data_IF_470579341443
#
_entry.id   IF_470579341443
#
_cell.length_a   1.000
_cell.length_b   1.000
_cell.length_c   1.000
_cell.angle_alpha   90.00
_cell.angle_beta   90.00
_cell.angle_gamma   90.00
#
_symmetry.space_group_name_H-M   'P 1'
#
loop_
_entity.id
_entity.type
_entity.pdbx_description
1 polymer ?
#
# COMPACT_ATOMS: atom_id res chain seq x y z
N UNK A 1 -12.75 12.42 7.50
CA UNK A 1 -10.86 13.34 7.42
C UNK A 1 -10.67 12.78 8.90
N UNK A 2 -11.33 14.20 9.72
CA UNK A 2 -11.42 14.32 10.96
C UNK A 2 -11.30 13.32 11.45
N UNK A 3 -12.54 12.72 11.55
CA UNK A 3 -12.70 11.61 12.45
C UNK A 3 -11.69 10.08 12.11
N UNK A 4 -11.19 10.07 11.10
CA UNK A 4 -9.90 8.92 10.54
C UNK A 4 -8.71 9.41 11.31
N UNK A 5 -8.66 10.59 11.37
CA UNK A 5 -6.98 11.22 12.35
C UNK A 5 -7.97 10.70 14.08
N UNK A 6 -8.72 11.46 14.15
CA UNK A 6 -8.72 10.89 15.89
C UNK A 6 -9.02 9.94 16.15
N UNK A 7 -9.78 9.04 14.87
CA UNK A 7 -9.53 7.42 15.35
C UNK A 7 -8.15 6.35 15.45
N UNK A 8 -7.26 7.01 14.67
CA UNK A 8 -6.02 6.50 14.88
C UNK A 8 -5.12 7.19 16.14
N UNK A 9 -5.57 7.97 16.24
CA UNK A 9 -5.19 8.91 17.42
C UNK A 9 -5.65 8.80 18.68
N UNK A 10 -6.82 8.20 18.86
CA UNK A 10 -7.45 8.19 20.26
C UNK A 10 -7.68 6.19 20.91
N UNK A 11 -7.70 5.43 20.10
CA UNK A 11 -7.80 4.22 20.32
C UNK A 11 -6.61 3.08 19.78
N UNK A 12 -5.54 3.71 20.09
CA UNK A 12 -4.56 2.49 19.73
C UNK A 12 -3.38 2.70 20.05
N UNK A 13 -2.66 1.64 20.59
CA UNK A 13 -1.29 1.97 20.95
C UNK A 13 -0.54 1.88 19.04
N UNK A 14 -0.23 3.15 18.89
CA UNK A 14 0.33 3.47 17.47
C UNK A 14 1.15 2.05 17.32
N UNK A 15 2.21 1.60 17.81
CA UNK A 15 2.77 0.40 17.69
C UNK A 15 2.47 -0.64 16.92
N UNK A 16 1.06 -1.03 17.18
CA UNK A 16 -0.06 -1.92 17.01
C UNK A 16 -0.95 -2.18 15.86
N UNK A 17 -1.19 -0.61 15.41
CA UNK A 17 -2.24 -0.49 14.82
C UNK A 17 -2.80 -1.59 13.79
N UNK A 18 -1.71 -1.98 12.60
CA UNK A 18 -2.01 -2.62 11.90
C UNK A 18 -1.91 -3.98 12.04
N UNK A 19 -2.17 -4.86 13.58
CA UNK A 19 -2.05 -5.82 13.94
C UNK A 19 -4.14 -6.37 14.04
N UNK A 20 -4.40 -4.89 14.53
CA UNK A 20 -5.68 -4.88 14.90
C UNK A 20 -6.96 -4.22 13.74
N UNK A 21 -6.32 -4.30 12.23
CA UNK A 21 -7.16 -4.19 10.93
C UNK A 21 -7.89 -5.50 11.13
N UNK A 22 -8.91 -5.52 10.19
CA UNK A 22 -9.98 -6.85 9.90
C UNK A 22 -9.12 -7.46 8.65
N UNK A 23 -9.06 -8.68 8.81
CA UNK A 23 -8.49 -9.69 7.84
C UNK A 23 -8.11 -8.77 5.99
N UNK A 24 -9.19 -8.38 5.83
CA UNK A 24 -8.76 -8.03 3.71
C UNK A 24 -8.05 -6.59 4.10
N UNK A 25 -8.31 -6.01 5.50
CA UNK A 25 -7.29 -4.51 5.46
C UNK A 25 -5.92 -4.89 5.69
N UNK A 26 -5.65 -5.86 6.52
CA UNK A 26 -4.45 -6.22 7.30
C UNK A 26 -3.85 -6.83 5.48
N UNK A 27 -4.29 -7.40 4.19
CA UNK A 27 -4.34 -7.92 3.18
C UNK A 27 -3.66 -6.54 2.35
N UNK A 28 -4.37 -5.74 2.37
CA UNK A 28 -4.41 -3.88 2.18
C UNK A 28 -3.45 -3.59 2.41
N UNK A 29 -3.19 -2.98 3.81
CA UNK A 29 -1.70 -2.59 4.41
C UNK A 29 -0.63 -3.96 3.70
N UNK A 30 -0.67 -4.97 3.81
CA UNK A 30 0.70 -5.54 3.80
C UNK A 30 0.97 -5.27 1.82
N UNK A 31 -0.09 -5.31 0.93
CA UNK A 31 0.29 -4.71 -0.25
C UNK A 31 0.77 -2.84 0.18
N UNK A 32 0.22 -2.57 0.81
CA UNK A 32 0.91 -0.83 0.59
C UNK A 32 2.15 -0.88 1.25
N UNK A 33 3.02 -1.55 2.28
CA UNK A 33 3.69 -1.40 3.00
C UNK A 33 4.66 -2.48 2.09
N UNK A 34 4.48 -3.77 1.33
CA UNK A 34 6.06 -3.98 0.85
C UNK A 34 5.70 -3.79 -0.67
N UNK A 35 4.83 -2.95 -1.32
CA UNK A 35 5.01 -2.82 -2.61
C UNK A 35 6.60 -2.54 -3.49
N UNK A 36 7.29 -1.71 -2.92
CA UNK A 36 8.67 -1.64 -3.29
C UNK A 36 9.63 -2.85 -2.92
N UNK A 37 9.72 -3.04 -0.96
CA UNK A 37 10.58 -3.70 -0.78
C UNK A 37 9.80 -5.05 0.33
N UNK A 38 9.90 -5.91 0.88
CA UNK A 38 10.08 -6.73 1.94
C UNK A 38 10.26 -6.44 2.83
N UNK A 39 9.83 -6.59 3.81
CA UNK A 39 10.64 -6.42 4.86
C UNK A 39 11.90 -7.13 5.30
N UNK A 40 12.67 -5.88 6.05
CA UNK A 40 14.50 -6.89 5.68
C UNK A 40 15.00 -6.85 6.81
N UNK A 41 15.46 -7.75 7.69
CA UNK A 41 15.93 -7.69 8.77
C UNK A 41 17.66 -7.44 8.66
N UNK A 42 18.49 -7.14 9.16
CA UNK A 42 19.37 -6.36 8.96
C UNK A 42 20.64 -7.14 9.31
N UNK A 43 20.64 -8.09 10.04
CA UNK A 43 21.24 -9.25 10.69
C UNK A 43 21.17 -10.59 10.34
N UNK A 44 21.82 -11.40 9.69
CA UNK A 44 21.45 -12.71 9.66
C UNK A 44 20.96 -13.44 11.46
N UNK A 45 21.84 -13.25 12.68
CA UNK A 45 21.58 -13.05 13.76
C UNK A 45 19.44 -12.82 14.28
N UNK A 46 19.17 -11.18 13.47
CA UNK A 46 17.62 -11.22 13.60
C UNK A 46 16.95 -12.05 12.59
N UNK A 47 17.51 -12.18 11.59
CA UNK A 47 16.42 -13.27 10.47
C UNK A 47 16.34 -14.79 11.36
N UNK A 48 17.30 -15.26 12.11
CA UNK A 48 17.26 -16.51 12.68
C UNK A 48 16.39 -16.10 14.21
N UNK A 49 16.07 -15.25 14.74
CA UNK A 49 15.08 -15.14 15.98
C UNK A 49 13.51 -15.58 15.27
N UNK A 50 13.50 -15.19 14.15
CA UNK A 50 11.87 -15.27 13.60
C UNK A 50 12.00 -16.42 12.29
N UNK A 51 12.86 -17.03 11.74
CA UNK A 51 12.96 -18.41 10.60
C UNK A 51 12.29 -19.55 11.08
N UNK A 52 12.47 -19.77 12.36
CA UNK A 52 12.08 -20.69 13.36
C UNK A 52 10.61 -21.60 13.62
N UNK A 53 9.90 -20.76 13.07
CA UNK A 53 8.19 -20.07 13.64
C UNK A 53 7.50 -20.15 11.72
N UNK A 54 6.67 -21.07 11.37
CA UNK A 54 5.74 -20.64 10.35
C UNK A 54 5.10 -19.75 11.06
N UNK A 55 4.00 -17.94 10.79
CA UNK A 55 3.52 -17.73 10.13
C UNK A 55 2.18 -18.41 9.60
N UNK A 56 1.27 -18.74 10.28
CA UNK A 56 0.47 -19.56 9.80
C UNK A 56 -1.13 -18.55 9.00
N UNK A 57 -1.09 -17.33 10.07
CA UNK A 57 -2.30 -16.27 9.59
C UNK A 57 -1.67 -15.08 9.23
N UNK A 58 -2.29 -14.24 8.79
CA UNK A 58 -1.95 -12.56 8.16
C UNK A 58 -1.67 -11.40 9.68
N UNK A 59 -2.47 -12.17 10.56
CA UNK A 59 -2.15 -11.26 11.68
C UNK A 59 -1.13 -11.39 12.48
N UNK A 60 -0.56 -12.66 12.62
CA UNK A 60 0.57 -12.93 13.23
C UNK A 60 1.89 -11.88 12.62
N UNK A 61 2.02 -11.78 11.07
CA UNK A 61 2.62 -11.42 10.54
C UNK A 61 3.16 -9.68 11.02
N UNK A 62 1.79 -9.00 11.20
CA UNK A 62 1.55 -7.66 11.63
C UNK A 62 2.07 -7.55 12.94
N UNK A 63 1.88 -8.41 13.90
CA UNK A 63 2.83 -8.24 15.04
C UNK A 63 4.00 -8.29 15.41
N UNK A 64 5.32 -8.63 14.23
CA UNK A 64 6.93 -8.62 13.85
C UNK A 64 6.97 -7.17 13.38
N UNK A 65 6.10 -6.91 12.28
CA UNK A 65 6.47 -6.18 11.19
C UNK A 65 6.92 -4.16 12.16
N UNK A 66 8.17 -4.16 11.88
CA UNK A 66 8.21 -3.07 12.84
C UNK A 66 9.14 -1.97 11.63
N UNK A 67 8.77 -0.35 11.79
CA UNK A 67 9.42 0.54 11.02
C UNK A 67 11.16 0.20 10.29
N UNK A 68 11.69 -0.10 11.72
CA UNK A 68 13.06 -0.57 11.12
C UNK A 68 13.60 -1.97 10.59
N UNK A 69 12.58 -2.64 9.77
CA UNK A 69 12.76 -3.91 9.20
C UNK A 69 12.95 -3.16 7.74
N UNK A 70 13.52 -2.59 7.28
CA UNK A 70 14.21 -1.56 6.01
C UNK A 70 13.54 -0.75 5.66
N UNK A 71 11.89 -0.39 6.20
CA UNK A 71 10.89 1.15 5.92
C UNK A 71 12.29 2.06 6.64
N UNK A 72 12.12 2.39 7.66
CA UNK A 72 13.07 3.63 7.56
C UNK A 72 14.09 3.95 7.14
N UNK A 73 14.04 5.18 6.71
CA UNK A 73 15.45 6.01 6.25
C UNK A 73 16.51 6.61 7.06
N UNK A 74 16.97 5.79 8.76
CA UNK A 74 17.68 6.69 9.94
C UNK A 74 18.91 6.36 9.57
N UNK A 75 19.35 7.08 8.99
CA UNK A 75 21.40 7.38 9.00
C UNK A 75 21.75 8.34 9.44
N UNK A 76 21.12 9.95 9.95
CA UNK A 76 21.56 10.69 11.14
C UNK A 76 20.48 10.93 11.87
N UNK A 77 20.84 10.91 13.66
CA UNK A 77 19.31 11.07 13.82
C UNK A 77 18.76 12.20 14.44
N UNK A 78 19.62 13.14 13.92
CA UNK A 78 19.08 14.88 14.09
C UNK A 78 17.91 15.02 12.59
N UNK A 79 18.44 14.61 11.53
CA UNK A 79 17.83 14.70 10.40
C UNK A 79 16.72 14.13 10.20
N UNK A 80 16.57 12.68 10.41
CA UNK A 80 15.92 11.74 10.96
C UNK A 80 14.62 12.40 11.69
N UNK A 81 14.95 12.57 13.10
CA UNK A 81 13.73 13.23 13.72
C UNK A 81 13.15 14.53 12.78
N UNK A 82 13.86 15.45 12.62
CA UNK A 82 13.50 16.98 11.60
C UNK A 82 12.20 15.79 10.56
N UNK A 83 12.70 15.14 9.74
CA UNK A 83 11.58 14.53 8.73
C UNK A 83 10.58 13.25 9.04
N UNK A 84 11.33 13.05 9.93
CA UNK A 84 9.91 12.12 10.74
C UNK A 84 8.72 12.87 11.10
N UNK A 85 8.65 14.11 11.41
CA UNK A 85 7.50 14.73 11.60
C UNK A 85 6.64 15.44 10.60
N UNK A 86 7.38 15.49 9.75
CA UNK A 86 7.28 15.77 8.06
C UNK A 86 6.39 15.04 7.60
N UNK A 87 6.39 13.89 7.88
CA UNK A 87 6.31 12.70 7.53
C UNK A 87 4.52 12.57 7.62
N UNK A 88 4.34 13.13 8.97
CA UNK A 88 2.57 13.25 9.79
C UNK A 88 2.16 14.44 9.09
N UNK A 89 2.66 15.48 8.53
CA UNK A 89 1.92 17.05 8.27
C UNK A 89 1.61 16.99 6.71
N UNK A 90 -0.07 17.18 6.90
CA UNK A 90 -0.78 17.45 5.14
C UNK A 90 -1.43 18.64 4.96
N UNK A 91 -0.09 19.51 4.78
CA UNK A 91 -0.91 21.12 4.77
C UNK A 91 -1.78 21.20 3.39
N UNK A 92 -1.68 20.45 2.16
CA UNK A 92 -2.85 20.32 1.28
C UNK A 92 -3.57 19.42 0.94
N UNK A 93 -3.91 18.55 2.27
CA UNK A 93 -5.05 17.64 2.60
C UNK A 93 -4.83 16.16 2.64
N UNK A 94 -5.49 15.47 2.49
CA UNK A 94 -5.87 14.02 1.72
C UNK A 94 -6.54 13.97 0.06
N UNK A 95 -6.15 12.58 -0.17
CA UNK A 95 -7.14 12.33 -0.99
C UNK A 95 -8.67 12.24 -1.35
N UNK A 96 -9.02 12.33 -0.29
CA UNK A 96 -10.48 12.52 0.08
C UNK A 96 -11.07 13.37 -0.34
N UNK A 97 -10.50 14.61 -1.11
CA UNK A 97 -10.82 15.87 -2.00
C UNK A 97 -10.86 15.15 -3.23
N UNK A 98 -10.47 14.41 -4.13
CA UNK A 98 -10.17 13.55 -5.24
C UNK A 98 -11.85 12.76 -5.63
N UNK A 99 -12.48 13.34 -6.37
CA UNK A 99 -13.92 12.90 -6.17
C UNK A 99 -13.44 10.96 -7.68
N UNK A 100 -12.41 11.56 -8.40
CA UNK A 100 -12.21 10.01 -9.26
C UNK A 100 -11.27 9.12 -8.14
N UNK A 101 -10.47 9.54 -7.99
CA UNK A 101 -9.88 8.39 -6.38
C UNK A 101 -10.97 8.13 -5.53
N UNK A 102 -12.03 8.80 -4.89
CA UNK A 102 -13.03 8.24 -3.96
C UNK A 102 -14.09 7.53 -4.53
N UNK A 103 -14.16 7.90 -6.03
CA UNK A 103 -15.14 6.98 -6.64
C UNK A 103 -14.56 5.46 -6.93
N UNK A 104 -12.98 5.71 -7.08
CA UNK A 104 -12.81 4.05 -7.32
C UNK A 104 -12.64 3.45 -6.31
N UNK A 105 -12.44 4.13 -4.66
CA UNK A 105 -12.63 3.28 -3.82
C UNK A 105 -13.80 2.47 -3.31
N UNK A 106 -14.92 3.62 -3.42
CA UNK A 106 -15.71 2.79 -3.28
C UNK A 106 -16.73 1.99 -4.34
N UNK A 107 -16.27 2.15 -5.88
CA UNK A 107 -16.40 0.83 -6.61
C UNK A 107 -15.53 -0.22 -6.12
N UNK A 108 -14.53 -0.13 -5.97
CA UNK A 108 -13.74 -1.35 -5.58
C UNK A 108 -14.25 -2.01 -4.31
N UNK A 109 -14.53 -1.23 -3.02
CA UNK A 109 -15.49 -1.67 -1.62
C UNK A 109 -16.26 -2.47 -1.67
N UNK A 110 -17.54 -1.83 -2.98
CA UNK A 110 -18.15 -2.58 -3.10
C UNK A 110 -18.01 -3.51 -3.46
N UNK A 111 -17.45 -4.10 -4.48
CA UNK A 111 -17.10 -5.42 -5.04
C UNK A 111 -16.65 -6.90 -4.34
N UNK A 112 -15.44 -5.83 -3.15
CA UNK A 112 -14.91 -6.78 -2.24
C UNK A 112 -16.26 -7.22 -1.48
N UNK A 113 -17.17 -6.27 -1.26
CA UNK A 113 -18.10 -6.58 -0.11
C UNK A 113 -19.42 -7.77 -0.85
N UNK A 114 -19.57 -7.46 -2.08
CA UNK A 114 -20.19 -8.68 -2.68
C UNK A 114 -19.89 -9.92 -2.48
N UNK A 115 -18.12 -10.66 -2.63
CA UNK A 115 -17.49 -11.74 -3.17
C UNK A 115 -17.43 -12.26 -0.97
N UNK A 116 -17.92 -11.70 -0.33
CA UNK A 116 -18.35 -11.96 1.20
C UNK A 116 -18.61 -13.07 1.59
N UNK A 117 -19.05 -13.81 0.92
CA UNK A 117 -19.13 -15.43 1.17
C UNK A 117 -17.92 -16.31 0.99
N UNK A 118 -17.19 -15.86 -0.34
CA UNK A 118 -15.46 -16.24 -0.97
C UNK A 118 -14.56 -16.07 0.31
N UNK A 119 -15.11 -14.54 0.44
CA UNK A 119 -14.05 -14.40 1.04
C UNK A 119 -13.52 -14.49 2.73
N UNK A 120 -14.38 -15.44 3.16
CA UNK A 120 -14.45 -15.99 4.59
C UNK A 120 -13.46 -17.00 4.30
N UNK A 121 -14.00 -17.71 3.23
CA UNK A 121 -13.07 -19.70 2.76
C UNK A 121 -11.30 -18.94 2.68
N UNK A 122 -11.13 -18.33 2.00
CA UNK A 122 -9.67 -17.86 1.70
C UNK A 122 -8.89 -18.14 2.75
N UNK A 123 -9.41 -17.84 3.38
CA UNK A 123 -8.37 -17.26 5.12
C UNK A 123 -8.48 -18.41 5.82
N UNK A 124 -9.92 -19.74 5.53
CA UNK A 124 -10.05 -20.93 6.20
C UNK A 124 -8.86 -21.90 5.36
N UNK A 125 -8.88 -21.93 4.62
CA UNK A 125 -7.60 -22.59 3.24
C UNK A 125 -6.29 -21.76 2.97
N UNK A 126 -5.85 -20.97 3.39
CA UNK A 126 -4.87 -20.49 3.51
C UNK A 126 -4.95 -19.91 1.97
N UNK A 127 -5.72 -20.28 1.05
CA UNK A 127 -5.25 -19.60 -0.54
C UNK A 127 -5.20 -17.51 -0.63
N UNK A 128 -5.83 -17.28 0.52
CA UNK A 128 -5.11 -15.57 0.84
C UNK A 128 -3.45 -15.36 0.45
N UNK A 129 -2.28 -16.15 0.70
CA UNK A 129 -0.97 -16.51 0.08
C UNK A 129 -1.18 -15.76 -1.14
N UNK A 130 -1.33 -16.93 -1.53
CA UNK A 130 -1.27 -16.87 -3.57
C UNK A 130 -2.25 -15.84 -3.75
N UNK A 131 -2.90 -15.33 -3.29
CA UNK A 131 -3.74 -14.27 -4.21
C UNK A 131 -2.88 -13.13 -3.42
N UNK A 132 -2.63 -13.01 -2.23
CA UNK A 132 -1.65 -11.68 -1.67
C UNK A 132 -0.29 -11.58 -3.21
N UNK A 133 0.33 -12.74 -2.75
CA UNK A 133 1.40 -12.80 -3.62
C UNK A 133 1.46 -11.77 -5.12
N UNK A 134 -0.12 -12.67 -6.12
CA UNK A 134 -0.38 -12.52 -7.25
C UNK A 134 -0.97 -10.86 -7.11
N UNK A 135 -1.27 -10.32 -6.47
CA UNK A 135 -1.81 -8.94 -6.59
C UNK A 135 -0.64 -8.08 -6.21
N UNK A 136 0.38 -8.38 -5.33
CA UNK A 136 1.49 -7.56 -5.27
C UNK A 136 2.44 -7.66 -6.43
N UNK A 137 2.54 -8.60 -7.51
CA UNK A 137 2.83 -8.88 -8.57
C UNK A 137 2.01 -7.67 -9.46
N UNK A 138 0.67 -7.79 -9.23
CA UNK A 138 0.11 -6.93 -10.72
C UNK A 138 0.21 -5.45 -9.72
N UNK A 139 0.38 -4.98 -8.82
CA UNK A 139 0.74 -4.22 -8.52
C UNK A 139 1.78 -3.23 -8.50
N UNK A 140 3.14 -4.21 -8.25
CA UNK A 140 4.17 -3.74 -9.00
C UNK A 140 4.50 -3.55 -10.08
N UNK A 141 3.92 -4.07 -11.27
CA UNK A 141 4.03 -4.42 -12.53
C UNK A 141 3.07 -2.92 -13.29
N UNK A 142 1.83 -2.80 -12.22
CA UNK A 142 1.13 -1.53 -12.68
C UNK A 142 2.01 -0.51 -12.02
N UNK A 143 2.64 0.01 -11.28
CA UNK A 143 3.11 0.77 -10.89
C UNK A 143 4.47 1.23 -11.16
N UNK A 144 5.22 0.53 -11.44
CA UNK A 144 6.51 0.42 -12.35
C UNK A 144 6.27 0.70 -13.58
N UNK A 145 5.40 0.21 -14.59
CA UNK A 145 4.48 0.75 -15.86
C UNK A 145 4.30 2.02 -15.30
N UNK A 146 3.12 2.73 -14.88
CA UNK A 146 2.73 4.00 -14.95
C UNK A 146 3.39 5.17 -14.86
N UNK A 147 4.53 4.47 -14.07
CA UNK A 147 5.41 5.68 -13.47
C UNK A 147 6.39 5.91 -14.38
N UNK A 148 6.38 5.08 -15.55
CA UNK A 148 7.51 5.14 -16.76
C UNK A 148 6.32 6.42 -17.44
N UNK A 149 5.08 6.20 -17.81
CA UNK A 149 4.49 6.88 -18.90
C UNK A 149 4.51 8.41 -18.23
N UNK A 150 3.82 8.96 -19.25
CA UNK A 150 3.70 10.46 -19.63
C UNK A 150 2.62 10.54 -18.75
N UNK A 151 1.85 11.93 -18.10
CA UNK A 151 1.21 12.36 -17.38
C UNK A 151 -0.29 12.31 -18.40
N UNK A 152 -1.52 12.09 -17.51
CA UNK A 152 -2.49 12.12 -18.67
C UNK A 152 -2.74 13.20 -18.63
N UNK A 153 -3.00 13.93 -20.26
CA UNK A 153 -3.31 14.77 -19.91
C UNK A 153 -4.82 15.57 -19.91
N UNK A 154 -5.58 14.20 -19.93
CA UNK A 154 -7.37 14.80 -19.80
C UNK A 154 -7.29 14.26 -18.18
N UNK A 155 -6.15 14.07 -17.40
CA UNK A 155 -6.38 13.97 -15.99
C UNK A 155 -6.84 15.56 -15.17
N UNK A 156 -8.25 15.71 -14.15
CA UNK A 156 -8.79 16.91 -14.07
C UNK A 156 -8.94 16.57 -12.48
N UNK A 157 -8.40 17.32 -11.52
CA UNK A 157 -8.13 17.42 -10.33
C UNK A 157 -7.84 18.64 -9.89
N UNK A 158 -8.22 18.76 -8.50
CA UNK A 158 -8.18 20.39 -7.74
C UNK A 158 -6.79 20.05 -6.82
N UNK A 159 -6.31 18.77 -7.13
CA UNK A 159 -5.54 18.54 -5.94
C UNK A 159 -3.90 19.24 -6.36
N UNK A 160 -2.95 19.42 -5.78
CA UNK A 160 -1.79 20.20 -6.07
C UNK A 160 -0.79 18.87 -5.58
N UNK A 161 -1.20 18.01 -4.91
CA UNK A 161 -0.23 16.66 -4.84
C UNK A 161 0.50 16.26 -5.61
N UNK A 162 1.61 15.89 -6.18
CA UNK A 162 2.41 15.05 -6.89
C UNK A 162 2.95 13.99 -6.23
N UNK A 163 3.22 13.17 -7.45
CA UNK A 163 3.16 11.43 -6.90
C UNK A 163 4.73 11.39 -6.95
N UNK A 164 5.10 11.81 -9.06
CA UNK A 164 6.38 11.87 -9.01
C UNK A 164 7.02 13.05 -10.33
N UNK A 165 8.45 13.16 -10.80
CA UNK A 165 8.44 14.22 -11.35
C UNK A 165 9.44 13.24 -12.59
N UNK A 166 9.63 13.98 -13.70
CA UNK A 166 10.34 14.07 -14.70
C UNK A 166 12.13 13.91 -14.16
N UNK A 167 12.63 12.56 -14.66
CA UNK A 167 14.00 12.39 -14.21
C UNK A 167 14.88 13.35 -14.67
N UNK A 168 14.60 14.10 -15.68
CA UNK A 168 15.85 15.08 -16.31
C UNK A 168 15.39 16.02 -16.31
N UNK A 169 14.11 16.47 -16.36
CA UNK A 169 14.03 18.37 -15.99
C UNK A 169 13.34 18.30 -14.38
N UNK A 170 13.28 17.53 -13.62
CA UNK A 170 12.83 17.79 -12.13
C UNK A 170 11.48 18.29 -12.06
N UNK A 171 10.45 18.85 -12.88
CA UNK A 171 9.34 19.07 -13.25
C UNK A 171 8.09 17.76 -12.56
N UNK A 172 7.42 18.80 -11.79
CA UNK A 172 6.15 17.74 -11.08
C UNK A 172 5.73 16.96 -12.54
N UNK A 173 5.16 15.53 -13.00
CA UNK A 173 5.16 15.71 -14.00
C UNK A 173 3.36 14.41 -13.89
N UNK A 174 3.21 13.68 -13.04
CA UNK A 174 2.04 13.25 -12.78
C UNK A 174 1.21 13.68 -11.35
N UNK A 175 -0.36 13.79 -10.90
CA UNK A 175 -0.62 14.34 -9.47
C UNK A 175 -1.05 12.74 -8.95
N UNK A 176 -0.77 12.80 -7.96
CA UNK A 176 -0.72 11.89 -6.78
C UNK A 176 -2.38 11.18 -6.84
N UNK A 177 -3.48 11.98 -7.42
CA UNK A 177 -4.71 10.41 -7.58
C UNK A 177 -4.97 10.41 -9.23
N UNK A 178 -4.19 11.01 -9.44
CA UNK A 178 -4.04 10.40 -11.35
C UNK A 178 -3.14 8.95 -11.02
N UNK A 179 -2.05 9.23 -10.49
CA UNK A 179 -1.36 8.24 -10.44
C UNK A 179 -2.07 6.78 -10.13
N UNK A 180 -2.15 7.17 -8.66
CA UNK A 180 -3.29 5.65 -8.09
C UNK A 180 -4.10 5.32 -8.65
N UNK A 181 -4.74 6.07 -9.69
CA UNK A 181 -5.94 5.69 -10.22
C UNK A 181 -5.34 4.52 -11.10
N UNK A 182 -4.46 4.98 -11.89
CA UNK A 182 -3.79 4.58 -13.06
C UNK A 182 -2.89 3.49 -13.29
N UNK A 183 -2.54 3.20 -11.50
CA UNK A 183 -1.74 2.43 -11.32
C UNK A 183 -3.14 1.30 -10.84
N UNK A 184 -3.74 1.34 -10.38
CA UNK A 184 -4.91 0.49 -10.25
C UNK A 184 -5.67 -0.59 -11.41
N UNK A 185 -6.05 0.63 -12.12
CA UNK A 185 -6.22 0.40 -13.96
C UNK A 185 -5.13 -0.61 -14.68
N UNK A 186 -4.24 -0.17 -14.57
CA UNK A 186 -3.06 -1.13 -15.22
C UNK A 186 -2.33 -2.40 -14.30
N UNK A 187 -2.63 -2.57 -13.23
CA UNK A 187 -2.59 -3.51 -12.09
C UNK A 187 -3.36 -4.59 -12.28
N UNK A 188 -5.15 -4.21 -12.35
CA UNK A 188 -6.36 -4.72 -13.11
C UNK A 188 -5.77 -5.36 -14.57
N UNK A 189 -5.43 -4.77 -15.54
CA UNK A 189 -5.24 -5.42 -16.64
C UNK A 189 -3.71 -6.42 -16.66
N UNK A 190 -2.95 -6.05 -15.75
CA UNK A 190 -2.05 -7.49 -15.24
C UNK A 190 -2.89 -8.64 -14.67
N UNK A 191 -3.34 -8.45 -13.81
CA UNK A 191 -4.49 -9.15 -13.55
C UNK A 191 -4.86 -10.17 -14.68
N UNK A 192 -5.82 -9.65 -15.34
CA UNK A 192 -6.44 -9.99 -15.94
C UNK A 192 -5.77 -10.79 -17.33
N UNK A 193 -4.44 -10.34 -17.88
CA UNK A 193 -3.97 -10.79 -18.86
C UNK A 193 -3.20 -12.01 -18.45
N UNK A 194 -2.62 -11.99 -17.25
CA UNK A 194 -1.71 -13.29 -16.27
C UNK A 194 -3.00 -14.36 -16.56
N UNK A 195 -4.17 -14.37 -16.46
CA UNK A 195 -4.99 -15.40 -16.61
C UNK A 195 -4.65 -16.24 -18.23
N UNK A 196 -4.42 -15.29 -19.14
CA UNK A 196 -4.49 -15.77 -20.37
C UNK A 196 -2.93 -16.30 -20.89
N UNK A 197 -2.08 -16.49 -20.29
CA UNK A 197 -0.93 -16.81 -20.05
C UNK A 197 -0.89 -18.41 -20.04
N UNK A 198 -1.69 -18.97 -18.98
CA UNK A 198 -1.64 -20.10 -18.50
C UNK A 198 -2.43 -21.30 -19.64
N UNK A 199 -2.79 -20.55 -20.90
CA UNK A 199 -3.50 -21.27 -22.02
C UNK A 199 -2.31 -21.24 -23.05
#
# INVERSE_FOLDING_TARGET
>A
EELLKQTIVKNSDQSKVLDQLPPFAQLVAWLIVSHHRLPNLKTEKEYKKYGSEDISCIKDLFEFIEADWGYQNKFEEKEYQQRLQLCFEFEQGLLTQSAEWTKQVKKWSARLLQESQVSEQIFVDGCWRVILHHARLCLMLGDHYYSSCEADKTWKTSLSLVANTDPKTKQAKQYLDEHLVRVSDNAMRVAQALSRLAD
#
